data_IF_471843628525
#
_entry.id   IF_471843628525
#
_cell.length_a   1.000
_cell.length_b   1.000
_cell.length_c   1.000
_cell.angle_alpha   90.00
_cell.angle_beta   90.00
_cell.angle_gamma   90.00
#
_symmetry.space_group_name_H-M   'P 1'
#
loop_
_entity.id
_entity.type
_entity.pdbx_description
1 polymer ?
#
# COMPACT_ATOMS: atom_id res chain seq x y z
N UNK A 1 4.09 -83.04 -11.00
CA UNK A 1 3.80 -81.48 -12.31
C UNK A 1 2.64 -80.63 -11.26
N UNK A 2 3.31 -79.58 -10.09
CA UNK A 2 2.39 -79.30 -9.04
C UNK A 2 2.74 -77.61 -9.54
N UNK A 3 1.69 -77.03 -9.76
CA UNK A 3 1.90 -75.43 -10.28
C UNK A 3 1.24 -74.70 -8.46
N UNK A 4 2.06 -73.93 -8.30
CA UNK A 4 1.44 -73.46 -7.49
C UNK A 4 1.51 -71.67 -7.77
N UNK A 5 0.02 -71.44 -7.32
CA UNK A 5 -0.65 -70.26 -7.76
C UNK A 5 -0.04 -68.86 -6.64
N UNK A 6 1.18 -68.04 -6.91
CA UNK A 6 1.06 -67.01 -6.25
C UNK A 6 0.18 -65.76 -6.16
N UNK A 7 -0.80 -66.00 -4.53
CA UNK A 7 -1.84 -65.10 -4.52
C UNK A 7 -1.44 -63.83 -3.92
N UNK A 8 -0.98 -62.81 -4.75
CA UNK A 8 -0.56 -61.40 -4.06
C UNK A 8 -1.45 -60.53 -3.96
N UNK A 9 -1.09 -60.10 -2.47
CA UNK A 9 -2.08 -59.40 -1.72
C UNK A 9 -1.98 -57.83 -2.18
N UNK A 10 -3.18 -57.26 -2.51
CA UNK A 10 -3.51 -55.86 -2.87
C UNK A 10 -3.35 -55.31 -1.09
N UNK A 11 -2.63 -54.42 -0.75
CA UNK A 11 -3.09 -53.17 0.06
C UNK A 11 -4.39 -52.05 -0.06
N UNK A 12 -5.37 -51.78 0.45
CA UNK A 12 -6.72 -51.20 0.58
C UNK A 12 -6.23 -49.57 0.61
N UNK A 13 -6.83 -48.82 -0.66
CA UNK A 13 -6.33 -47.69 -0.63
C UNK A 13 -6.92 -46.42 -0.06
N UNK A 14 -6.82 -45.78 1.60
CA UNK A 14 -8.16 -44.85 2.37
C UNK A 14 -7.53 -43.70 1.48
N UNK A 15 -9.30 -43.38 1.26
CA UNK A 15 -9.33 -42.04 1.02
C UNK A 15 -9.20 -41.32 1.85
N UNK A 16 -8.41 -40.72 1.99
CA UNK A 16 -8.40 -38.95 2.98
C UNK A 16 -9.17 -38.16 2.61
N UNK A 17 -10.60 -37.91 2.87
CA UNK A 17 -11.64 -36.78 2.98
C UNK A 17 -11.09 -36.02 3.13
N UNK A 18 -10.21 -34.81 2.84
CA UNK A 18 -10.00 -33.66 3.93
C UNK A 18 -10.71 -32.89 3.51
N UNK A 19 -12.13 -32.85 4.59
CA UNK A 19 -12.93 -31.26 4.60
C UNK A 19 -12.57 -30.50 4.71
N UNK A 20 -12.44 -29.45 4.18
CA UNK A 20 -11.51 -27.98 4.43
C UNK A 20 -13.00 -26.90 5.19
N UNK A 21 -12.91 -27.07 6.71
CA UNK A 21 -13.72 -25.99 7.85
C UNK A 21 -13.73 -24.57 7.11
N UNK A 22 -14.38 -24.21 7.06
CA UNK A 22 -14.24 -22.58 6.57
C UNK A 22 -15.17 -22.16 8.01
N UNK A 23 -14.23 -22.31 9.05
CA UNK A 23 -15.23 -21.65 10.16
C UNK A 23 -14.01 -20.82 11.25
N UNK A 24 -12.65 -20.82 11.19
CA UNK A 24 -11.62 -20.03 11.54
C UNK A 24 -11.21 -18.62 11.64
N UNK A 25 -11.79 -18.19 10.27
CA UNK A 25 -11.57 -16.67 9.86
C UNK A 25 -11.89 -15.68 10.69
N UNK A 26 -13.21 -15.85 11.51
CA UNK A 26 -13.97 -14.61 12.37
C UNK A 26 -13.28 -14.39 14.10
N UNK A 27 -12.78 -15.58 14.30
CA UNK A 27 -12.27 -15.27 15.50
C UNK A 27 -10.76 -14.85 15.85
N UNK A 28 -9.75 -14.97 15.13
CA UNK A 28 -8.58 -13.95 14.70
C UNK A 28 -8.22 -12.56 14.74
N UNK A 29 -9.44 -12.21 14.32
CA UNK A 29 -9.54 -10.40 14.12
C UNK A 29 -10.35 -10.26 15.09
N UNK A 30 -11.32 -11.01 15.71
CA UNK A 30 -11.78 -10.52 17.19
C UNK A 30 -10.45 -10.49 18.30
N UNK A 31 -9.67 -11.46 18.38
CA UNK A 31 -8.82 -11.54 19.59
C UNK A 31 -7.97 -10.77 19.46
N UNK A 32 -7.54 -10.03 18.01
CA UNK A 32 -6.26 -9.01 17.72
C UNK A 32 -6.77 -7.79 18.13
N UNK A 33 -7.81 -7.30 17.57
CA UNK A 33 -8.33 -5.70 17.97
C UNK A 33 -8.73 -5.52 19.78
N UNK A 34 -8.90 -7.05 20.24
CA UNK A 34 -8.93 -6.65 21.87
C UNK A 34 -8.46 -6.37 22.81
N UNK A 35 -6.54 -7.06 22.32
CA UNK A 35 -5.56 -6.37 22.79
C UNK A 35 -4.99 -5.20 22.33
N UNK A 36 -5.69 -4.44 21.54
CA UNK A 36 -5.49 -3.40 21.38
C UNK A 36 -5.95 -2.07 21.82
N UNK A 37 -5.93 -2.11 22.92
CA UNK A 37 -6.57 -1.19 24.11
C UNK A 37 -6.17 0.39 23.90
N UNK A 38 -6.49 1.37 23.16
CA UNK A 38 -6.18 2.80 22.75
C UNK A 38 -5.51 3.13 23.61
N UNK A 39 -5.91 2.97 25.22
CA UNK A 39 -5.37 4.20 26.28
C UNK A 39 -3.77 3.44 26.35
N UNK A 40 -3.62 1.67 26.04
CA UNK A 40 -2.28 1.20 26.23
C UNK A 40 -1.16 1.85 25.27
N UNK A 41 -1.70 2.39 23.98
CA UNK A 41 -0.96 3.19 23.08
C UNK A 41 -1.04 4.51 23.77
N UNK A 42 -2.23 5.41 24.00
CA UNK A 42 -1.65 6.68 24.35
C UNK A 42 -0.91 6.60 25.69
N UNK A 43 -1.09 5.52 26.70
CA UNK A 43 -0.18 5.97 27.52
C UNK A 43 1.23 5.38 27.57
N UNK A 44 1.99 4.52 26.22
CA UNK A 44 3.06 3.76 26.09
C UNK A 44 3.53 5.18 24.83
N UNK A 45 2.64 5.85 24.34
CA UNK A 45 3.05 7.04 23.49
C UNK A 45 3.13 7.92 23.84
N UNK A 46 3.94 8.61 25.15
CA UNK A 46 4.12 10.02 24.87
C UNK A 46 3.98 11.00 23.96
N UNK A 47 3.35 10.86 23.20
CA UNK A 47 3.14 11.69 21.66
C UNK A 47 2.61 13.04 22.10
N UNK A 48 3.11 14.00 22.16
CA UNK A 48 2.73 15.07 22.61
C UNK A 48 1.34 15.54 21.15
N UNK A 49 0.45 16.61 22.06
CA UNK A 49 -0.82 16.64 21.67
C UNK A 49 -0.55 16.82 19.94
N UNK A 50 0.61 17.79 19.26
CA UNK A 50 0.37 17.92 18.41
C UNK A 50 0.99 17.19 17.17
N UNK A 51 1.85 15.80 17.39
CA UNK A 51 2.14 14.77 16.84
C UNK A 51 0.70 13.88 16.98
N UNK A 52 0.02 13.70 17.61
CA UNK A 52 -0.93 13.28 17.01
C UNK A 52 -2.38 14.08 16.24
N UNK A 53 -2.22 14.95 16.42
CA UNK A 53 -3.15 16.17 15.29
C UNK A 53 -2.44 16.35 14.16
N UNK A 54 -1.21 15.72 14.00
CA UNK A 54 -0.38 15.61 12.61
C UNK A 54 -0.70 13.93 11.86
N UNK A 55 -0.96 12.94 12.90
CA UNK A 55 -1.22 12.11 12.52
C UNK A 55 -2.85 11.72 11.80
N UNK A 56 -3.54 12.22 12.30
CA UNK A 56 -5.07 12.75 12.59
C UNK A 56 -5.27 13.02 10.64
N UNK A 57 -4.24 14.05 10.39
CA UNK A 57 -4.77 15.17 9.51
C UNK A 57 -4.02 14.60 8.61
N UNK A 58 -3.07 13.67 8.72
CA UNK A 58 -2.15 12.64 7.59
C UNK A 58 -3.52 11.96 7.02
N UNK A 59 -4.14 11.03 8.18
CA UNK A 59 -4.62 9.76 7.97
C UNK A 59 -5.75 10.47 7.16
N UNK A 60 -6.65 11.45 7.56
CA UNK A 60 -8.09 11.96 6.92
C UNK A 60 -7.59 12.48 5.63
N UNK A 61 -6.37 13.40 5.75
CA UNK A 61 -5.22 13.49 3.76
C UNK A 61 -5.35 12.49 3.15
N UNK A 62 -4.64 11.12 3.29
CA UNK A 62 -5.01 9.74 2.75
C UNK A 62 -6.11 9.34 3.04
N UNK A 63 -7.41 9.23 3.52
CA UNK A 63 -8.59 8.69 3.17
C UNK A 63 -9.48 9.60 2.57
N UNK A 64 -9.12 10.52 2.71
CA UNK A 64 -10.00 11.68 1.46
C UNK A 64 -9.45 11.80 0.13
N UNK A 65 -8.11 11.48 -0.19
CA UNK A 65 -7.60 11.41 -1.17
C UNK A 65 -7.80 9.73 -1.82
N UNK A 66 -8.11 8.79 -0.92
CA UNK A 66 -8.02 6.99 -1.35
C UNK A 66 -9.43 7.35 -2.12
N UNK A 67 -10.57 7.66 -0.69
CA UNK A 67 -11.92 8.11 -1.42
C UNK A 67 -12.17 8.69 -2.86
N UNK A 68 -11.48 10.04 -3.05
CA UNK A 68 -11.65 10.54 -4.27
C UNK A 68 -10.79 10.25 -5.51
N UNK A 69 -10.10 9.33 -5.36
CA UNK A 69 -9.26 8.25 -6.42
C UNK A 69 -9.79 7.49 -6.94
N UNK A 70 -10.89 7.00 -6.21
CA UNK A 70 -11.71 5.33 -6.59
C UNK A 70 -13.29 6.40 -7.15
N UNK A 71 -13.99 7.42 -6.78
CA UNK A 71 -14.82 8.01 -7.66
C UNK A 71 -14.46 8.64 -8.71
N UNK A 72 -13.02 9.08 -8.99
CA UNK A 72 -12.22 9.96 -9.92
C UNK A 72 -11.69 9.15 -10.86
N UNK A 73 -11.72 7.50 -10.28
CA UNK A 73 -10.50 6.66 -10.94
C UNK A 73 -10.76 6.91 -13.14
N UNK A 74 -11.56 6.97 -13.74
CA UNK A 74 -11.66 7.29 -14.53
C UNK A 74 -11.21 8.47 -15.01
N UNK A 75 -11.05 9.06 -14.49
CA UNK A 75 -10.83 10.62 -14.83
C UNK A 75 -9.41 10.71 -14.97
N UNK A 76 -8.82 9.93 -13.66
CA UNK A 76 -7.30 9.63 -13.45
C UNK A 76 -6.73 9.23 -14.10
N UNK A 77 -7.58 7.98 -14.94
CA UNK A 77 -6.89 7.42 -15.85
C UNK A 77 -6.86 7.93 -17.48
N UNK A 78 -7.77 9.02 -17.71
CA UNK A 78 -8.00 10.27 -18.96
C UNK A 78 -6.61 11.11 -18.61
N UNK A 79 -6.32 11.51 -17.28
CA UNK A 79 -5.03 12.36 -17.06
C UNK A 79 -3.86 11.98 -17.28
N UNK A 80 -3.62 10.33 -16.20
CA UNK A 80 -2.38 9.67 -16.68
C UNK A 80 -2.14 9.48 -18.31
N UNK A 81 -3.02 8.81 -19.06
CA UNK A 81 -3.01 8.85 -20.75
C UNK A 81 -2.33 9.90 -21.37
N UNK A 82 -3.20 11.28 -20.76
CA UNK A 82 -2.53 12.69 -21.22
C UNK A 82 -1.48 13.06 -21.24
N UNK A 83 -1.33 12.87 -19.95
CA UNK A 83 0.51 12.55 -19.67
C UNK A 83 1.55 11.75 -20.28
N UNK A 84 1.06 10.31 -20.76
CA UNK A 84 1.77 9.40 -21.25
C UNK A 84 1.81 10.29 -22.88
N UNK A 85 0.84 10.75 -23.17
CA UNK A 85 0.51 11.17 -24.56
C UNK A 85 1.55 12.22 -25.00
N UNK A 86 1.64 13.10 -23.73
CA UNK A 86 2.73 14.57 -23.75
C UNK A 86 4.03 13.92 -23.68
N UNK A 87 4.77 12.94 -22.98
CA UNK A 87 5.59 12.58 -22.84
C UNK A 87 5.94 11.53 -24.26
N UNK A 88 5.73 11.32 -24.56
CA UNK A 88 5.66 10.41 -25.75
C UNK A 88 5.94 11.64 -26.80
N UNK A 89 5.04 12.34 -27.13
CA UNK A 89 5.33 13.97 -28.00
C UNK A 89 6.21 14.27 -28.04
N UNK A 90 7.05 14.48 -26.46
CA UNK A 90 8.29 15.65 -25.79
C UNK A 90 9.30 14.51 -26.54
N UNK A 91 9.24 12.93 -26.52
CA UNK A 91 10.18 11.69 -26.89
C UNK A 91 10.66 11.94 -28.32
N UNK A 92 9.19 12.38 -29.34
CA UNK A 92 9.92 12.76 -30.78
C UNK A 92 9.94 13.88 -30.99
N UNK A 93 9.92 14.89 -30.04
CA UNK A 93 10.74 16.24 -30.59
C UNK A 93 9.34 17.14 -30.71
N UNK A 94 8.31 16.84 -30.93
CA UNK A 94 7.43 17.30 -31.49
C UNK A 94 6.83 18.85 -30.72
N UNK A 95 7.19 18.35 -29.45
CA UNK A 95 6.87 19.62 -28.30
C UNK A 95 8.05 19.37 -27.80
N UNK A 96 8.86 20.65 -27.50
CA UNK A 96 9.98 20.82 -26.25
C UNK A 96 9.12 21.14 -25.55
N UNK A 97 8.86 20.25 -24.48
CA UNK A 97 8.49 20.70 -23.38
C UNK A 97 9.44 20.76 -21.93
N UNK A 98 9.81 22.44 -22.22
CA UNK A 98 10.83 22.66 -21.03
C UNK A 98 10.34 22.91 -19.77
N UNK A 99 10.30 21.54 -19.08
CA UNK A 99 9.81 21.07 -17.87
C UNK A 99 10.95 21.76 -16.51
N UNK A 100 10.51 23.15 -15.85
CA UNK A 100 11.54 24.08 -15.26
C UNK A 100 11.60 23.08 -14.06
N UNK A 101 12.10 22.02 -13.73
CA UNK A 101 12.42 20.98 -12.85
C UNK A 101 12.99 22.02 -11.27
N UNK A 102 13.55 23.29 -11.87
CA UNK A 102 13.91 24.05 -10.64
C UNK A 102 12.76 24.86 -9.39
N UNK A 103 11.45 24.87 -10.55
CA UNK A 103 10.26 25.23 -9.49
C UNK A 103 9.31 23.92 -8.80
N UNK A 104 9.73 23.02 -9.91
CA UNK A 104 9.05 21.76 -8.64
C UNK A 104 9.81 21.42 -7.78
N UNK A 105 11.26 21.71 -7.52
CA UNK A 105 12.29 21.32 -6.51
C UNK A 105 12.00 22.35 -5.55
N UNK A 106 11.45 23.98 -6.07
CA UNK A 106 10.96 24.76 -4.75
C UNK A 106 9.29 24.52 -4.07
N UNK A 107 8.32 24.10 -4.97
CA UNK A 107 7.46 23.79 -4.44
C UNK A 107 7.25 22.50 -3.53
N UNK A 108 8.02 21.28 -3.88
CA UNK A 108 8.28 19.97 -3.19
C UNK A 108 9.07 20.42 -1.76
N UNK A 109 9.80 21.62 -1.48
CA UNK A 109 10.49 22.14 -0.36
C UNK A 109 11.67 21.26 -0.34
N UNK A 110 12.17 20.43 -0.95
CA UNK A 110 13.51 19.57 -1.22
C UNK A 110 14.62 20.71 -1.25
N UNK A 111 14.83 20.94 0.06
CA UNK A 111 16.02 21.80 0.29
C UNK A 111 17.35 20.98 -0.71
N UNK A 112 18.15 22.04 -1.72
CA UNK A 112 19.04 21.76 -2.83
C UNK A 112 19.78 20.24 -2.57
N UNK A 113 19.49 19.49 -2.99
CA UNK A 113 19.62 17.91 -3.47
C UNK A 113 21.31 18.46 -4.41
N UNK A 114 22.37 17.56 -4.05
CA UNK A 114 23.40 18.07 -5.09
C UNK A 114 23.16 17.30 -6.45
N UNK A 115 23.92 17.91 -7.14
CA UNK A 115 23.43 17.75 -8.93
C UNK A 115 23.29 16.51 -9.42
N UNK A 116 23.48 15.71 -9.02
CA UNK A 116 23.50 14.11 -8.93
C UNK A 116 22.27 12.92 -8.41
N UNK A 117 21.80 13.69 -7.34
CA UNK A 117 20.52 13.04 -6.64
C UNK A 117 19.65 12.82 -7.60
N UNK A 118 18.89 12.09 -7.56
CA UNK A 118 17.92 11.91 -8.08
C UNK A 118 16.16 11.84 -7.38
N UNK A 119 14.80 12.46 -7.74
CA UNK A 119 13.73 12.47 -7.11
C UNK A 119 13.70 11.48 -6.55
N UNK A 120 13.57 10.75 -6.75
CA UNK A 120 13.59 9.37 -6.04
C UNK A 120 14.22 9.88 -4.47
N UNK A 121 15.59 9.58 -4.52
CA UNK A 121 16.28 9.72 -3.71
C UNK A 121 15.88 10.65 -2.23
N UNK A 122 15.30 11.78 -2.69
CA UNK A 122 14.56 13.30 -1.93
C UNK A 122 13.36 12.06 -1.42
N UNK A 123 12.53 11.78 -1.99
CA UNK A 123 11.44 11.11 -1.66
C UNK A 123 11.71 9.80 -1.08
N UNK A 124 12.57 8.71 -0.64
CA UNK A 124 13.08 8.32 0.00
C UNK A 124 13.66 8.86 1.33
N UNK A 125 14.51 9.66 1.21
CA UNK A 125 14.79 10.26 2.55
C UNK A 125 13.57 10.96 2.91
N UNK A 126 12.50 11.88 2.59
CA UNK A 126 11.42 12.02 3.59
C UNK A 126 10.55 11.19 3.85
N UNK A 127 10.22 10.08 3.34
CA UNK A 127 9.76 9.52 3.83
C UNK A 127 10.25 8.39 4.86
N UNK A 128 11.76 8.48 4.74
CA UNK A 128 12.46 7.82 5.95
C UNK A 128 12.19 8.98 7.23
N UNK A 129 12.27 10.05 7.07
CA UNK A 129 12.32 10.86 7.99
C UNK A 129 10.79 10.65 8.84
N UNK A 130 10.11 10.51 8.21
CA UNK A 130 8.29 10.95 8.31
C UNK A 130 7.39 9.16 8.52
N UNK A 131 8.44 8.38 8.81
CA UNK A 131 7.96 7.10 8.67
C UNK A 131 6.50 6.76 9.16
N UNK A 132 5.98 7.96 10.34
CA UNK A 132 4.90 7.46 11.44
C UNK A 132 3.50 8.31 10.33
N UNK A 133 4.14 9.15 10.17
CA UNK A 133 2.75 10.04 9.10
C UNK A 133 2.45 9.41 7.64
N UNK A 134 3.93 8.60 7.29
CA UNK A 134 3.95 7.76 6.09
C UNK A 134 2.65 6.38 6.07
N UNK A 135 2.92 5.80 7.16
CA UNK A 135 2.70 4.77 7.79
C UNK A 135 0.64 5.46 8.41
N UNK A 136 0.52 5.73 8.64
CA UNK A 136 -0.81 6.36 8.89
C UNK A 136 -1.87 7.50 7.50
N UNK A 137 -0.40 8.02 6.69
CA UNK A 137 -1.57 8.44 5.42
C UNK A 137 -1.72 7.11 4.14
N UNK A 138 -0.97 6.40 4.61
CA UNK A 138 -1.52 4.41 3.52
C UNK A 138 -2.58 4.18 4.12
N UNK A 139 -2.71 4.06 5.52
CA UNK A 139 -3.87 3.45 6.00
C UNK A 139 -4.72 3.72 5.66
N UNK A 140 -4.79 5.09 5.83
CA UNK A 140 -6.04 6.21 5.38
C UNK A 140 -6.81 6.03 4.19
N UNK A 141 -5.79 6.09 3.03
CA UNK A 141 -5.53 6.02 2.01
C UNK A 141 -6.28 4.73 1.61
N UNK A 142 -5.88 3.25 1.66
CA UNK A 142 -6.07 2.23 1.57
C UNK A 142 -7.68 1.89 1.97
N UNK A 143 -8.52 2.75 3.29
CA UNK A 143 -9.83 2.60 3.73
C UNK A 143 -10.63 3.43 2.99
N UNK A 144 -9.79 4.84 2.43
CA UNK A 144 -10.53 5.64 1.76
C UNK A 144 -10.79 5.07 0.43
N UNK A 145 -9.95 4.10 -0.16
CA UNK A 145 -10.09 3.63 -1.21
C UNK A 145 -11.40 2.31 -1.29
N UNK A 146 -10.93 1.70 -0.01
CA UNK A 146 -11.95 0.58 0.29
C UNK A 146 -13.71 0.95 0.24
N UNK A 147 -13.71 2.15 0.95
CA UNK A 147 -15.03 2.91 1.32
C UNK A 147 -15.71 3.26 0.26
N UNK A 148 -14.79 4.49 -0.55
CA UNK A 148 -15.06 4.84 -1.25
C UNK A 148 -15.99 4.01 -3.06
#
# INVERSE_FOLDING_TARGET
>A
MTTDTMTQDMPAIDTVSTSIDTESAQGFFQTTFQDFSFDSLLAKIHLTREALLEIALCFGAGFLLGFLFKKYNHYFFVLAFFIGALWVADYYAIISLTINVSMIKSFLGCSALPADATILSCLVSTVQEHVRATVSFISGFVLGLWVG
#
